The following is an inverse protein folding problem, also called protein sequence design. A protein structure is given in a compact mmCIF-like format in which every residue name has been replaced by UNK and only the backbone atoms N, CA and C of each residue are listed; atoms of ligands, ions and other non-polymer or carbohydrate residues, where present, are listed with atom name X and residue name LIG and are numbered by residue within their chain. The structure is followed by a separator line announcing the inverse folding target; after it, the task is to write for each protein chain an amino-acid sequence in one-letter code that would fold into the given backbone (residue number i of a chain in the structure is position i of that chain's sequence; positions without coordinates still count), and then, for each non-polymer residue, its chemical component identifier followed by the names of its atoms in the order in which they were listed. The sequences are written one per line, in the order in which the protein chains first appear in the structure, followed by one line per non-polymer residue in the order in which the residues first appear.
data_IF_032737905362
#
_entry.id   IF_032737905362
#
_cell.length_a   1.000
_cell.length_b   1.000
_cell.length_c   1.000
_cell.angle_alpha   90.00
_cell.angle_beta   90.00
_cell.angle_gamma   90.00
#
_symmetry.space_group_name_H-M   'P 1'
#
loop_
_entity.id
_entity.type
_entity.pdbx_description
1 polymer ?
#
# COMPACT_ATOMS: atom_id res chain seq x y z
N UNK A 1 -3.87 4.68 -30.58
CA UNK A 1 -3.25 3.87 -29.53
C UNK A 1 -4.38 3.89 -28.37
N UNK A 2 -5.40 2.63 -28.45
CA UNK A 2 -6.33 2.48 -27.66
C UNK A 2 -5.91 2.73 -26.13
N UNK A 3 -6.00 2.98 -25.17
CA UNK A 3 -5.60 3.33 -23.96
C UNK A 3 -7.29 2.20 -23.37
N UNK A 4 -6.51 1.37 -22.37
CA UNK A 4 -7.72 0.75 -21.91
C UNK A 4 -9.01 1.06 -21.39
N UNK A 5 -10.07 1.40 -21.40
CA UNK A 5 -10.94 2.03 -20.95
C UNK A 5 -11.46 1.31 -19.43
N UNK A 6 -10.83 0.83 -18.99
CA UNK A 6 -10.92 0.04 -17.28
C UNK A 6 -10.74 0.52 -16.28
N UNK A 7 -9.36 1.43 -16.97
CA UNK A 7 -8.47 2.10 -15.72
C UNK A 7 -9.10 2.73 -14.78
N UNK A 8 -9.87 3.79 -14.85
CA UNK A 8 -11.39 5.00 -15.30
C UNK A 8 -12.17 4.50 -14.34
N UNK A 9 -12.63 3.87 -14.41
CA UNK A 9 -14.41 2.99 -14.02
C UNK A 9 -14.02 2.82 -12.27
N UNK A 10 -12.77 2.35 -11.75
CA UNK A 10 -12.58 1.90 -10.12
C UNK A 10 -11.74 3.16 -10.13
N UNK A 11 -12.61 4.00 -8.38
CA UNK A 11 -11.69 5.23 -8.34
C UNK A 11 -10.06 4.84 -7.58
N UNK A 12 -8.92 5.63 -8.11
CA UNK A 12 -7.72 5.77 -8.08
C UNK A 12 -7.63 5.69 -6.41
N UNK A 13 -6.78 5.14 -5.74
CA UNK A 13 -6.37 5.50 -4.21
C UNK A 13 -5.54 6.62 -4.50
N UNK A 14 -5.15 7.63 -3.86
CA UNK A 14 -4.46 8.93 -3.64
C UNK A 14 -4.20 9.32 -2.29
N UNK A 15 -3.03 10.35 -2.45
CA UNK A 15 -2.37 10.65 -1.37
C UNK A 15 -2.09 9.86 -0.49
N UNK A 16 -1.38 8.75 -0.80
CA UNK A 16 -0.92 7.68 0.27
C UNK A 16 0.05 8.20 1.11
N UNK A 17 -0.17 7.99 2.33
CA UNK A 17 0.77 8.02 3.37
C UNK A 17 1.13 7.27 4.54
N UNK A 18 2.71 7.20 4.64
CA UNK A 18 2.84 6.02 6.02
C UNK A 18 3.68 6.90 7.07
N UNK A 19 3.21 6.92 8.22
CA UNK A 19 3.78 6.79 9.43
C UNK A 19 4.06 5.16 10.11
N UNK A 20 5.51 5.66 10.78
CA UNK A 20 6.12 4.63 11.56
C UNK A 20 5.43 4.85 12.79
N UNK A 21 5.18 3.64 13.94
CA UNK A 21 5.19 3.72 14.82
C UNK A 21 5.80 2.56 16.19
N UNK A 22 5.49 2.63 17.16
CA UNK A 22 5.59 1.16 17.87
C UNK A 22 4.58 1.37 19.20
N UNK A 23 4.26 -0.45 18.98
CA UNK A 23 3.55 -0.32 19.83
C UNK A 23 3.85 -0.68 21.57
N UNK A 24 2.79 -0.77 22.33
CA UNK A 24 3.17 -0.46 23.79
C UNK A 24 4.44 -2.04 24.33
N UNK A 25 4.35 -3.26 23.05
CA UNK A 25 5.46 -3.93 23.77
C UNK A 25 6.26 -3.54 22.58
N UNK A 26 6.91 -2.41 22.05
CA UNK A 26 7.95 -2.07 21.15
C UNK A 26 8.37 -3.31 20.07
N UNK A 27 7.04 -3.47 19.56
CA UNK A 27 7.09 -3.93 18.01
C UNK A 27 6.80 -2.46 16.93
N UNK A 28 7.35 -2.76 16.12
CA UNK A 28 7.29 -1.65 15.06
C UNK A 28 6.43 -1.86 14.23
N UNK A 29 5.52 -0.87 13.82
CA UNK A 29 4.31 -0.89 13.08
C UNK A 29 3.92 0.69 12.22
N UNK A 30 3.38 -0.24 10.37
CA UNK A 30 3.92 0.96 10.08
C UNK A 30 1.89 1.63 9.50
N UNK A 31 1.71 2.47 10.28
CA UNK A 31 0.26 3.33 9.84
C UNK A 31 0.21 3.95 8.23
N UNK A 32 -0.82 3.45 7.39
CA UNK A 32 -1.15 3.82 6.08
C UNK A 32 -2.20 4.77 5.74
N UNK A 33 -2.43 5.69 5.76
CA UNK A 33 -3.51 6.06 5.01
C UNK A 33 -3.55 6.51 3.97
N UNK A 34 -5.13 6.96 3.05
CA UNK A 34 -5.37 6.93 1.54
C UNK A 34 -6.31 7.57 1.56
N UNK A 35 -6.73 8.26 0.15
CA UNK A 35 -8.02 8.85 0.07
C UNK A 35 -8.52 8.30 -1.46
N UNK A 36 -10.12 8.37 -1.79
CA UNK A 36 -10.68 8.01 -3.05
C UNK A 36 -10.99 9.40 -3.52
N UNK A 37 -11.42 9.67 -4.79
CA UNK A 37 -11.86 10.54 -5.08
C UNK A 37 -13.71 10.48 -5.40
N UNK A 38 -14.09 9.38 -5.41
CA UNK A 38 -15.37 8.83 -5.63
C UNK A 38 -15.28 7.72 -4.98
N UNK A 39 -16.61 6.93 -4.21
CA UNK A 39 -16.56 5.71 -4.02
C UNK A 39 -17.85 5.10 -5.21
N UNK A 40 -18.16 5.50 -6.23
CA UNK A 40 -18.60 4.68 -7.38
C UNK A 40 -17.37 3.87 -7.52
N UNK A 41 -18.48 2.48 -7.75
CA UNK A 41 -17.68 1.15 -8.14
C UNK A 41 -16.65 0.98 -7.70
N UNK A 42 -16.97 1.45 -6.28
CA UNK A 42 -15.22 0.75 -5.56
C UNK A 42 -15.79 -0.50 -5.14
N UNK A 43 -15.34 -1.67 -4.55
CA UNK A 43 -15.44 -2.70 -3.76
C UNK A 43 -14.42 -2.54 -2.30
N UNK A 44 -13.45 -2.90 -2.65
CA UNK A 44 -12.31 -2.65 -2.13
C UNK A 44 -10.92 -2.42 -2.38
N UNK A 45 -9.94 -2.76 -1.50
CA UNK A 45 -8.59 -2.84 -2.02
C UNK A 45 -7.59 -4.12 -1.21
N UNK A 46 -6.40 -3.95 -1.97
CA UNK A 46 -5.67 -4.82 -1.54
C UNK A 46 -4.11 -4.17 -1.70
N UNK A 47 -3.67 -4.20 -0.64
CA UNK A 47 -2.35 -3.40 0.11
C UNK A 47 -0.75 -3.95 -0.16
N UNK A 48 -0.03 -4.04 -1.69
CA UNK A 48 0.89 -4.55 -1.61
C UNK A 48 2.21 -4.01 -0.55
N UNK A 49 2.93 -4.43 -0.46
CA UNK A 49 4.52 -4.29 0.31
C UNK A 49 5.82 -5.09 -0.17
N UNK A 50 6.90 -4.07 -0.17
CA UNK A 50 8.26 -4.53 -0.53
C UNK A 50 8.83 -4.56 0.62
N UNK A 51 10.07 -4.88 0.99
CA UNK A 51 11.41 -4.65 1.73
C UNK A 51 12.45 -4.55 0.89
N UNK A 52 13.41 -3.49 1.44
CA UNK A 52 14.45 -3.71 0.62
C UNK A 52 15.37 -2.53 2.06
N UNK A 53 16.75 -3.76 2.31
CA UNK A 53 17.61 -3.65 3.06
C UNK A 53 18.83 -3.06 2.63
N UNK A 54 19.15 -3.06 1.19
CA UNK A 54 20.51 -2.44 0.56
C UNK A 54 19.66 -2.01 -0.84
N UNK A 55 19.90 -0.40 -0.98
CA UNK A 55 19.24 0.21 -2.32
C UNK A 55 19.66 -0.63 -3.60
N UNK A 56 20.79 -1.41 -4.19
CA UNK A 56 20.99 -1.97 -4.84
C UNK A 56 20.06 -3.05 -4.98
N UNK A 57 19.11 -3.62 -3.81
CA UNK A 57 18.82 -5.12 -4.08
C UNK A 57 17.49 -4.70 -5.24
N UNK A 58 17.01 -5.42 -6.04
CA UNK A 58 16.01 -5.77 -6.83
C UNK A 58 14.88 -5.57 -5.19
N UNK A 59 13.39 -4.63 -5.73
CA UNK A 59 12.08 -4.70 -5.16
C UNK A 59 11.05 -5.85 -5.59
N UNK A 60 11.02 -6.38 -5.03
CA UNK A 60 9.69 -7.68 -5.11
C UNK A 60 8.57 -7.34 -4.41
N UNK A 61 7.07 -6.89 -4.94
CA UNK A 61 6.48 -6.58 -3.89
C UNK A 61 5.39 -7.98 -4.04
N UNK A 62 4.86 -7.76 -2.93
CA UNK A 62 3.50 -8.87 -2.33
C UNK A 62 2.45 -8.46 -1.48
N UNK A 63 1.42 -8.97 -1.84
CA UNK A 63 0.38 -8.56 -1.35
C UNK A 63 0.01 -8.75 -0.42
N UNK A 64 0.13 -7.92 0.70
CA UNK A 64 -0.26 -8.34 2.69
C UNK A 64 -1.37 -8.42 3.30
N UNK A 65 -2.74 -8.03 2.22
CA UNK A 65 -4.50 -7.86 2.16
C UNK A 65 -5.00 -7.56 1.50
N UNK A 66 -5.78 -8.06 1.34
CA UNK A 66 -6.94 -8.47 0.33
C UNK A 66 -8.36 -8.14 0.83
N UNK A 67 -9.18 -7.76 -0.20
CA UNK A 67 -10.53 -6.92 0.08
C UNK A 67 -10.74 -6.28 1.26
N UNK A 68 -9.94 -5.12 1.46
CA UNK A 68 -9.55 -4.07 2.38
C UNK A 68 -10.82 -3.15 2.00
N UNK A 69 -11.48 -2.89 3.24
CA UNK A 69 -12.84 -1.73 2.32
C UNK A 69 -12.61 -0.04 3.19
N UNK A 70 -11.42 -0.20 4.51
CA UNK A 70 -10.96 0.97 4.86
C UNK A 70 -9.96 1.66 4.17
N UNK A 71 -9.67 3.19 3.80
CA UNK A 71 -8.94 3.62 3.68
C UNK A 71 -7.30 3.77 4.44
N UNK A 72 -7.25 3.49 5.61
CA UNK A 72 -6.30 3.24 6.81
C UNK A 72 -6.17 1.42 7.27
N UNK A 73 -4.57 1.46 6.75
CA UNK A 73 -4.45 -0.06 7.41
C UNK A 73 -2.90 0.30 8.41
N UNK A 74 -2.97 -1.10 9.58
CA UNK A 74 -1.90 -0.65 10.21
C UNK A 74 -1.18 -2.09 10.03
N UNK A 75 -0.58 -2.02 9.28
CA UNK A 75 0.96 -2.84 8.65
C UNK A 75 1.68 -3.31 9.94
N UNK A 76 1.73 -4.37 11.12
CA UNK A 76 2.49 -4.85 12.54
C UNK A 76 3.03 -6.10 11.73
N UNK A 77 3.73 -6.68 10.45
CA UNK A 77 4.51 -7.60 10.08
C UNK A 77 5.64 -7.21 9.32
N UNK A 78 6.24 -6.13 10.41
CA UNK A 78 7.58 -5.45 10.04
C UNK A 78 8.74 -6.24 10.41
N UNK A 79 9.58 -6.91 9.48
CA UNK A 79 10.82 -7.95 9.50
C UNK A 79 11.40 -7.51 10.72
N UNK A 80 12.65 -8.07 11.19
CA UNK A 80 13.81 -7.16 11.98
C UNK A 80 15.09 -7.15 10.76
N UNK A 81 15.42 -6.09 11.49
CA UNK A 81 16.47 -5.29 10.45
C UNK A 81 17.72 -4.93 11.59
N UNK A 82 19.40 -4.46 11.11
CA UNK A 82 19.93 -4.55 11.97
C UNK A 82 19.94 -2.56 11.96
N UNK A 83 20.21 -2.00 10.74
CA UNK A 83 20.43 -0.84 10.43
C UNK A 83 19.67 0.29 10.25
N UNK A 84 19.01 0.02 8.85
CA UNK A 84 17.87 0.55 7.91
C UNK A 84 17.22 -0.47 7.34
N UNK A 85 15.84 -0.26 7.14
CA UNK A 85 15.14 -0.99 6.35
C UNK A 85 14.15 0.12 5.48
N UNK A 86 14.19 0.16 4.71
CA UNK A 86 13.19 0.39 3.25
C UNK A 86 11.93 -0.17 3.13
N UNK A 87 10.79 0.48 3.51
CA UNK A 87 9.55 -0.42 3.14
C UNK A 87 8.59 0.85 2.13
N UNK A 88 8.23 -0.22 1.18
CA UNK A 88 7.69 0.32 -0.11
C UNK A 88 6.06 -0.14 0.16
N UNK A 89 4.96 1.01 -0.21
CA UNK A 89 3.75 0.22 -0.51
C UNK A 89 3.03 0.96 -2.06
N UNK A 90 2.19 0.00 -2.30
CA UNK A 90 0.97 0.98 -2.44
C UNK A 90 -0.35 0.38 -3.15
N UNK A 91 -1.20 0.89 -2.78
CA UNK A 91 -2.83 0.37 -2.88
C UNK A 91 -3.25 0.45 -3.97
N UNK A 92 -3.99 -1.18 -4.30
CA UNK A 92 -5.15 -1.73 -5.71
C UNK A 92 -6.23 -1.29 -5.17
N UNK A 93 -7.07 -0.70 -5.72
CA UNK A 93 -8.54 -0.55 -5.87
C UNK A 93 -8.92 -1.82 -6.70
N UNK A 94 -10.61 -2.76 -6.46
CA UNK A 94 -10.87 -3.33 -7.19
C UNK A 94 -12.45 -2.87 -7.45
N UNK A 95 -13.07 -3.23 -8.28
CA UNK A 95 -14.51 -2.88 -8.47
C UNK A 95 -15.33 -3.55 -8.35
N UNK A 96 -16.72 -3.13 -8.08
CA UNK A 96 -18.13 -4.15 -8.00
C UNK A 96 -17.84 -4.82 -8.91
N UNK A 97 -17.78 -4.52 -10.11
CA UNK A 97 -17.48 -5.24 -11.13
C UNK A 97 -16.99 -6.24 -11.90
N UNK A 98 -15.75 -6.18 -10.65
CA UNK A 98 -14.57 -7.12 -10.54
C UNK A 98 -13.34 -6.71 -11.14
N UNK A 99 -13.37 -5.69 -11.71
CA UNK A 99 -12.12 -4.73 -12.90
C UNK A 99 -11.03 -4.47 -11.81
N UNK A 100 -9.93 -4.28 -12.23
CA UNK A 100 -9.02 -3.77 -10.89
C UNK A 100 -8.97 -1.91 -11.67
N UNK A 101 -8.36 -1.35 -10.70
CA UNK A 101 -8.30 0.05 -10.77
C UNK A 101 -6.82 0.33 -11.08
N UNK A 102 -6.79 1.50 -11.75
CA UNK A 102 -5.07 1.86 -11.20
C UNK A 102 -4.92 2.34 -10.12
N UNK A 103 -3.77 2.03 -9.78
CA UNK A 103 -2.56 1.51 -8.59
C UNK A 103 -2.30 3.22 -7.97
N UNK A 104 -2.59 3.56 -6.40
CA UNK A 104 -1.74 4.33 -5.83
C UNK A 104 0.14 4.64 -6.60
N UNK A 105 -0.31 5.62 -6.29
CA UNK A 105 1.68 6.14 -6.50
C UNK A 105 2.30 5.04 -5.09
N UNK A 106 3.65 4.50 -5.42
CA UNK A 106 4.19 3.93 -4.22
C UNK A 106 4.72 5.37 -3.28
N UNK A 107 4.46 4.64 -1.97
CA UNK A 107 5.00 5.60 -0.86
C UNK A 107 6.27 4.47 -0.13
N UNK A 108 7.61 5.39 -0.04
CA UNK A 108 8.67 4.61 0.25
C UNK A 108 8.43 5.41 2.30
N UNK A 109 8.97 4.74 3.32
CA UNK A 109 9.22 5.09 3.91
C UNK A 109 10.62 4.26 4.69
N UNK A 110 11.70 5.09 5.22
CA UNK A 110 12.70 4.51 5.92
C UNK A 110 12.69 4.04 7.33
N UNK A 111 12.46 3.24 8.27
CA UNK A 111 12.82 2.49 9.28
C UNK A 111 14.28 2.97 9.55
N UNK A 112 14.38 3.32 10.98
CA UNK A 112 15.80 3.44 11.13
C UNK A 112 16.10 2.88 12.86
N UNK A 113 16.97 2.35 13.21
CA UNK A 113 17.14 1.30 14.34
C UNK A 113 18.44 2.01 15.27
#
# INVERSE_FOLDING_TARGET
LIAPTHFTRVPRPVNLTAASDTTVTGKRQIELQWSVNSEENLKDFSVSRAFQINPASKITFSTVVLNYTKTTYVDSAIINFSDSLMVFYYIQPRGIDTFAGENSDTVKITLIK
#
